data_IF_441654268685
#
_entry.id   IF_441654268685
#
_cell.length_a   1.000
_cell.length_b   1.000
_cell.length_c   1.000
_cell.angle_alpha   90.00
_cell.angle_beta   90.00
_cell.angle_gamma   90.00
#
_symmetry.space_group_name_H-M   'P 1'
#
loop_
_entity.id
_entity.type
_entity.pdbx_description
1 polymer ?
#
# COMPACT_ATOMS: atom_id res chain seq x y z
N UNK A 1 2.00 -57.03 42.51
CA UNK A 1 2.19 -56.20 43.03
C UNK A 1 3.30 -54.96 42.03
N UNK A 2 2.74 -53.82 41.74
CA UNK A 2 3.47 -52.63 42.14
C UNK A 2 3.78 -52.02 40.78
N UNK A 3 3.58 -50.65 40.20
CA UNK A 3 3.37 -49.50 41.15
C UNK A 3 2.94 -48.37 40.05
N UNK A 4 1.51 -47.84 40.38
CA UNK A 4 1.07 -46.40 40.97
C UNK A 4 1.79 -44.93 39.75
N UNK A 5 0.06 -44.77 39.67
CA UNK A 5 -0.27 -43.15 38.89
C UNK A 5 0.44 -42.39 39.98
N UNK A 6 0.75 -41.19 38.47
CA UNK A 6 0.33 -39.82 39.00
C UNK A 6 0.38 -38.70 37.84
N UNK A 7 -0.39 -37.96 37.15
CA UNK A 7 -0.78 -36.78 36.70
C UNK A 7 -0.08 -36.17 37.34
N UNK A 8 0.51 -34.98 36.21
CA UNK A 8 1.20 -33.65 36.91
C UNK A 8 0.45 -32.70 36.02
N UNK A 9 -0.37 -31.95 36.74
CA UNK A 9 -1.25 -30.35 36.60
C UNK A 9 0.23 -29.55 36.13
N UNK A 10 -0.05 -29.10 34.36
CA UNK A 10 0.89 -28.06 33.81
C UNK A 10 -0.36 -27.05 34.65
N UNK A 11 0.15 -26.40 35.16
CA UNK A 11 -0.83 -24.87 35.80
C UNK A 11 1.06 -24.18 35.84
N UNK A 12 1.27 -22.92 34.75
CA UNK A 12 2.42 -22.26 34.65
C UNK A 12 2.38 -20.72 34.05
N UNK A 13 1.78 -20.23 35.33
CA UNK A 13 1.75 -18.75 35.06
C UNK A 13 3.22 -18.27 35.55
N UNK A 14 4.00 -18.66 33.77
CA UNK A 14 5.14 -18.20 33.73
C UNK A 14 5.32 -16.67 33.28
N UNK A 15 6.06 -15.76 34.07
CA UNK A 15 5.79 -13.96 34.44
C UNK A 15 6.33 -13.98 33.26
N UNK A 16 5.88 -12.52 32.51
CA UNK A 16 6.74 -11.92 31.39
C UNK A 16 7.90 -11.17 32.09
N UNK A 17 9.04 -11.71 31.33
CA UNK A 17 10.19 -11.41 32.10
C UNK A 17 11.12 -10.38 31.39
N UNK A 18 11.43 -9.32 32.26
CA UNK A 18 11.83 -8.48 32.14
C UNK A 18 12.62 -8.14 30.24
N UNK A 19 11.77 -7.22 29.93
CA UNK A 19 12.73 -6.74 29.05
C UNK A 19 14.24 -6.45 29.11
N UNK A 20 14.88 -6.84 28.44
CA UNK A 20 16.23 -6.43 28.62
C UNK A 20 16.03 -5.06 27.48
N UNK A 21 17.04 -3.94 28.03
CA UNK A 21 17.16 -2.49 28.02
C UNK A 21 17.45 -2.20 26.09
N UNK A 22 16.80 -3.33 25.36
CA UNK A 22 16.87 -2.98 23.91
C UNK A 22 16.68 -1.17 23.65
N UNK A 23 17.06 -0.53 22.57
CA UNK A 23 16.74 0.62 22.46
C UNK A 23 15.37 1.30 22.08
N UNK A 24 15.68 2.44 22.91
CA UNK A 24 14.27 3.26 23.21
C UNK A 24 13.68 3.20 22.20
N UNK A 25 12.19 3.58 22.59
CA UNK A 25 11.46 3.10 21.67
C UNK A 25 11.34 4.75 21.31
N UNK A 26 11.16 4.28 19.67
CA UNK A 26 10.86 5.73 18.59
C UNK A 26 10.03 6.63 19.20
N UNK A 27 10.30 7.98 19.41
CA UNK A 27 9.80 8.83 20.41
C UNK A 27 8.79 9.00 19.79
N UNK A 28 7.59 9.47 20.49
CA UNK A 28 5.75 9.64 20.17
C UNK A 28 5.71 11.37 18.82
N UNK A 29 4.70 10.94 18.57
CA UNK A 29 4.49 11.92 17.48
C UNK A 29 3.54 12.43 17.71
N UNK A 30 3.17 14.29 16.88
CA UNK A 30 2.27 14.58 16.68
C UNK A 30 2.49 16.04 16.17
N UNK A 31 0.98 16.53 15.50
CA UNK A 31 1.12 17.50 14.84
C UNK A 31 1.06 18.71 15.93
N UNK A 32 2.03 19.63 14.99
CA UNK A 32 2.12 20.92 15.63
C UNK A 32 1.78 21.50 14.81
N UNK A 33 0.69 22.78 14.34
CA UNK A 33 0.47 23.35 13.52
C UNK A 33 0.53 23.15 11.93
N UNK A 34 1.49 23.44 11.28
CA UNK A 34 1.70 22.59 9.94
C UNK A 34 2.67 21.70 9.94
N UNK A 35 3.11 21.07 11.22
CA UNK A 35 4.52 20.19 11.04
C UNK A 35 4.03 19.00 11.79
N UNK A 36 4.44 17.69 11.57
CA UNK A 36 5.07 17.11 12.28
C UNK A 36 6.16 16.88 13.30
N UNK A 37 5.76 16.93 14.80
CA UNK A 37 6.84 16.52 15.90
C UNK A 37 6.91 15.88 16.60
N UNK A 38 8.31 15.63 17.08
CA UNK A 38 8.50 14.45 18.06
C UNK A 38 8.38 14.78 19.68
N UNK A 39 8.36 14.00 20.57
CA UNK A 39 8.09 14.65 22.24
C UNK A 39 8.89 15.96 22.34
N UNK A 40 9.75 16.56 21.90
CA UNK A 40 10.79 17.36 22.39
C UNK A 40 10.61 18.62 21.25
N UNK A 41 9.24 18.71 20.60
CA UNK A 41 8.85 19.70 19.60
C UNK A 41 9.63 19.66 18.31
N UNK A 42 10.60 18.62 18.08
CA UNK A 42 11.45 18.84 16.52
C UNK A 42 10.86 18.67 15.58
N UNK A 43 11.09 18.98 14.59
CA UNK A 43 10.01 18.58 13.24
C UNK A 43 10.79 17.20 12.81
N UNK A 44 9.78 16.37 12.15
CA UNK A 44 10.14 15.07 11.72
C UNK A 44 9.61 14.93 10.26
N UNK A 45 10.21 14.54 9.48
CA UNK A 45 9.77 14.58 8.05
C UNK A 45 9.87 12.35 8.00
N UNK A 46 8.63 12.39 7.67
CA UNK A 46 8.29 11.04 7.05
C UNK A 46 8.25 9.96 6.28
N UNK A 47 9.42 11.14 5.35
CA UNK A 47 9.64 10.48 3.76
C UNK A 47 10.14 9.27 4.30
N UNK A 48 9.19 8.34 2.81
CA UNK A 48 9.37 7.09 3.39
C UNK A 48 8.98 6.46 1.63
N UNK A 49 8.44 5.00 1.96
CA UNK A 49 8.05 3.88 0.83
C UNK A 49 6.55 3.58 0.80
N UNK A 50 5.78 2.79 0.13
CA UNK A 50 4.66 2.11 0.62
C UNK A 50 5.08 0.94 0.18
N UNK A 51 4.58 0.02 1.39
CA UNK A 51 4.43 -1.44 1.25
C UNK A 51 3.08 -2.36 1.08
N UNK A 52 2.84 -2.07 -0.46
CA UNK A 52 1.43 -2.69 -0.48
C UNK A 52 1.43 -3.94 -0.17
N UNK A 53 2.30 -4.84 0.51
CA UNK A 53 1.60 -5.85 1.53
C UNK A 53 1.25 -7.39 0.80
N UNK A 54 1.20 -7.16 -0.61
CA UNK A 54 0.27 -7.83 -1.22
C UNK A 54 -1.23 -8.39 -0.67
N UNK A 55 -1.82 -6.81 -0.48
CA UNK A 55 -3.27 -6.58 -0.03
C UNK A 55 -4.26 -6.87 -1.60
N UNK A 56 -3.44 -6.73 -3.09
CA UNK A 56 -4.32 -7.08 -3.97
C UNK A 56 -4.08 -8.77 -4.02
N UNK A 57 -3.79 -9.42 -3.56
CA UNK A 57 -3.54 -11.20 -3.53
C UNK A 57 -3.30 -11.60 -4.78
N UNK A 58 -3.65 -12.92 -5.20
CA UNK A 58 -3.04 -13.40 -5.94
C UNK A 58 -3.90 -14.51 -6.97
N UNK A 59 -3.74 -13.85 -8.34
CA UNK A 59 -4.42 -14.44 -9.11
C UNK A 59 -5.23 -16.40 -9.46
N UNK A 60 -6.73 -15.94 -9.05
CA UNK A 60 -6.97 -17.08 -8.83
C UNK A 60 -7.62 -17.70 -10.51
N UNK A 61 -6.66 -18.91 -11.09
CA UNK A 61 -6.79 -19.00 -12.19
C UNK A 61 -8.22 -19.49 -12.71
N UNK A 62 -9.12 -20.13 -11.58
CA UNK A 62 -10.09 -21.06 -12.08
C UNK A 62 -11.29 -20.08 -11.94
N UNK A 63 -11.25 -19.20 -11.09
CA UNK A 63 -12.34 -17.76 -11.02
C UNK A 63 -11.87 -16.75 -12.17
N UNK A 64 -10.82 -16.99 -12.57
CA UNK A 64 -10.29 -15.90 -13.48
C UNK A 64 -10.38 -14.40 -12.69
N UNK A 65 -9.91 -14.31 -11.63
CA UNK A 65 -9.65 -12.74 -10.78
C UNK A 65 -8.95 -13.06 -9.85
N UNK A 66 -8.43 -11.52 -9.61
CA UNK A 66 -7.15 -11.84 -8.18
C UNK A 66 -8.55 -11.65 -6.69
N UNK A 67 -7.86 -12.72 -5.81
CA UNK A 67 -8.14 -12.91 -4.42
C UNK A 67 -7.56 -12.29 -3.75
N UNK A 68 -7.92 -11.61 -2.83
CA UNK A 68 -7.65 -10.59 -1.66
C UNK A 68 -7.22 -11.88 -0.62
N UNK A 69 -5.80 -11.63 -0.23
CA UNK A 69 -5.34 -12.34 1.27
C UNK A 69 -6.43 -12.22 2.69
N UNK A 70 -6.91 -13.29 2.86
CA UNK A 70 -7.22 -13.44 4.37
C UNK A 70 -5.82 -13.54 5.72
N UNK A 71 -4.87 -13.87 4.68
CA UNK A 71 -4.20 -14.01 6.13
C UNK A 71 -2.83 -13.36 5.03
N UNK A 72 -1.77 -12.64 5.95
CA UNK A 72 -0.70 -11.65 5.55
C UNK A 72 0.53 -13.25 5.02
N UNK A 73 0.79 -12.59 3.99
CA UNK A 73 1.70 -13.84 2.93
C UNK A 73 3.21 -13.17 3.47
N UNK A 74 3.68 -14.24 3.87
CA UNK A 74 5.01 -14.57 4.50
C UNK A 74 6.67 -13.74 3.87
N UNK A 75 6.27 -13.78 2.37
CA UNK A 75 7.34 -13.70 1.18
C UNK A 75 7.16 -12.13 1.56
N UNK A 76 6.10 -11.66 1.67
CA UNK A 76 5.88 -9.75 1.72
C UNK A 76 7.26 -9.23 2.32
N UNK A 77 7.14 -9.66 3.81
CA UNK A 77 8.68 -9.05 4.56
C UNK A 77 9.39 -10.51 5.37
N UNK A 78 10.48 -10.42 4.76
CA UNK A 78 11.57 -11.05 5.33
C UNK A 78 12.98 -9.96 5.75
N UNK A 79 13.73 -10.79 6.87
CA UNK A 79 14.68 -10.00 7.53
C UNK A 79 15.28 -9.26 6.33
N UNK A 80 15.60 -9.44 5.41
CA UNK A 80 16.42 -8.79 4.67
C UNK A 80 15.57 -7.46 3.42
N UNK A 81 14.48 -7.56 3.77
CA UNK A 81 13.90 -6.65 3.67
C UNK A 81 13.75 -5.13 4.21
N UNK A 82 13.84 -5.97 5.75
CA UNK A 82 13.93 -4.23 6.88
C UNK A 82 15.48 -4.05 6.52
N UNK A 83 16.56 -4.67 6.21
CA UNK A 83 17.55 -4.27 6.14
C UNK A 83 17.77 -3.65 4.71
N UNK A 84 17.17 -3.83 3.92
CA UNK A 84 17.05 -3.32 2.37
C UNK A 84 16.22 -1.42 2.73
N UNK A 85 15.22 -1.54 3.58
CA UNK A 85 14.31 -0.34 3.91
C UNK A 85 15.29 0.24 4.45
N UNK A 86 15.90 0.06 5.61
CA UNK A 86 16.91 0.30 6.45
C UNK A 86 17.79 1.72 5.17
N UNK A 87 18.72 0.56 4.59
CA UNK A 87 19.37 1.11 3.65
C UNK A 87 18.97 2.26 2.63
N UNK A 88 17.77 2.36 2.57
CA UNK A 88 17.34 3.19 1.31
C UNK A 88 17.50 4.64 2.62
N UNK A 89 17.28 4.48 4.17
CA UNK A 89 17.36 5.87 4.54
C UNK A 89 16.13 6.33 5.10
N UNK A 90 14.27 5.56 4.44
CA UNK A 90 13.36 6.04 4.70
C UNK A 90 13.45 6.22 6.27
N UNK A 91 12.31 7.07 6.65
CA UNK A 91 12.01 7.71 7.87
C UNK A 91 10.29 6.55 8.55
N UNK A 92 9.96 6.22 7.22
CA UNK A 92 8.45 5.86 7.59
C UNK A 92 7.91 4.65 6.46
N UNK A 93 7.30 3.39 6.54
CA UNK A 93 7.11 2.95 5.92
C UNK A 93 5.09 3.26 5.82
N UNK A 94 4.59 3.34 4.56
CA UNK A 94 3.31 3.16 4.67
C UNK A 94 2.29 1.44 4.27
N UNK A 95 1.90 1.09 5.53
CA UNK A 95 1.93 -0.08 5.76
C UNK A 95 0.51 -0.48 4.80
N UNK A 96 0.34 -1.13 3.63
CA UNK A 96 -1.20 -1.21 3.24
C UNK A 96 -1.61 -2.34 4.46
N UNK A 97 -2.68 -2.67 4.07
CA UNK A 97 -3.17 -3.39 4.55
C UNK A 97 -5.29 -3.81 4.02
N UNK A 98 -5.63 -5.27 3.72
CA UNK A 98 -6.97 -4.95 2.94
C UNK A 98 -7.84 -5.47 4.73
N UNK A 99 -9.23 -4.75 4.25
CA UNK A 99 -9.90 -5.08 5.54
C UNK A 99 -9.98 -6.76 5.90
N UNK A 100 -10.25 -7.72 4.94
CA UNK A 100 -10.51 -9.40 5.01
C UNK A 100 -9.46 -9.38 5.90
N UNK A 101 -8.26 -9.04 6.22
CA UNK A 101 -7.11 -9.47 7.03
C UNK A 101 -7.82 -9.29 8.39
N UNK A 102 -8.82 -8.39 8.83
CA UNK A 102 -8.74 -7.63 10.35
C UNK A 102 -10.26 -7.99 10.03
N UNK A 103 -11.01 -8.22 9.29
CA UNK A 103 -12.71 -8.52 9.58
C UNK A 103 -12.99 -9.27 10.66
N UNK A 104 -13.88 -9.01 11.11
CA UNK A 104 -14.56 -9.70 12.40
C UNK A 104 -14.78 -11.45 12.39
N UNK A 105 -14.98 -11.90 11.15
CA UNK A 105 -15.38 -12.84 11.34
C UNK A 105 -14.40 -14.03 10.97
N UNK A 106 -13.13 -13.13 10.23
CA UNK A 106 -11.82 -13.63 9.81
C UNK A 106 -11.17 -14.46 10.86
N UNK A 107 -11.54 -15.94 10.74
CA UNK A 107 -10.63 -16.73 11.58
C UNK A 107 -9.15 -16.76 12.09
N UNK A 108 -8.28 -16.20 11.02
CA UNK A 108 -6.54 -15.67 11.41
C UNK A 108 -6.73 -14.08 11.76
N UNK A 109 -7.66 -13.79 12.26
CA UNK A 109 -7.42 -11.79 12.76
C UNK A 109 -6.38 -11.69 13.68
N UNK A 110 -6.06 -12.87 14.86
CA UNK A 110 -5.28 -12.51 15.75
C UNK A 110 -4.00 -12.83 15.17
N UNK A 111 -3.94 -14.09 14.24
CA UNK A 111 -2.86 -14.20 14.06
C UNK A 111 -1.93 -13.33 13.27
N UNK A 112 -2.85 -12.40 12.40
CA UNK A 112 -2.47 -11.43 11.87
C UNK A 112 -2.25 -10.78 12.13
N UNK A 113 -2.63 -10.21 13.18
CA UNK A 113 -2.34 -8.94 14.26
C UNK A 113 -1.45 -9.07 14.98
N UNK A 114 -0.70 -10.72 14.92
CA UNK A 114 0.58 -10.78 15.73
C UNK A 114 1.69 -11.15 14.68
N UNK A 115 1.42 -11.09 13.87
CA UNK A 115 2.19 -10.42 12.20
C UNK A 115 2.85 -9.60 12.01
N UNK A 116 1.56 -8.73 11.88
CA UNK A 116 1.62 -7.19 11.86
C UNK A 116 2.36 -6.54 12.73
N UNK A 117 2.52 -6.71 14.38
CA UNK A 117 3.02 -6.29 15.61
C UNK A 117 4.55 -6.69 15.64
N UNK A 118 4.88 -7.50 14.81
CA UNK A 118 6.36 -8.07 14.73
C UNK A 118 6.69 -7.30 13.32
N UNK A 119 6.48 -6.83 12.38
CA UNK A 119 6.74 -6.40 11.00
C UNK A 119 6.96 -4.65 12.00
N UNK A 120 5.91 -4.29 12.63
CA UNK A 120 6.35 -2.91 13.78
C UNK A 120 7.07 -2.92 14.90
N UNK A 121 7.47 -4.11 15.02
CA UNK A 121 8.53 -3.87 16.30
C UNK A 121 9.82 -3.57 15.24
N UNK A 122 10.02 -4.68 14.34
CA UNK A 122 11.30 -4.70 13.70
C UNK A 122 11.79 -3.46 12.89
N UNK A 123 10.98 -2.43 12.16
CA UNK A 123 11.04 -1.25 11.83
C UNK A 123 11.30 -0.23 13.07
N UNK A 124 10.46 -0.32 14.26
CA UNK A 124 11.01 0.46 15.22
C UNK A 124 12.73 0.13 15.79
N UNK A 125 12.82 -0.98 15.32
CA UNK A 125 14.70 -1.43 16.08
C UNK A 125 15.61 -0.86 15.20
N UNK A 126 15.01 -0.50 13.57
CA UNK A 126 15.90 0.19 12.61
C UNK A 126 15.45 1.41 13.02
N UNK A 127 14.59 2.30 13.26
CA UNK A 127 14.57 3.46 13.60
C UNK A 127 13.45 4.17 12.20
N UNK A 128 12.31 2.72 11.95
CA UNK A 128 11.42 3.63 10.90
C UNK A 128 10.30 3.57 11.86
N UNK A 129 9.32 4.75 11.08
CA UNK A 129 8.13 4.19 11.98
C UNK A 129 7.07 3.67 10.77
N UNK A 130 5.65 3.18 11.45
CA UNK A 130 4.82 2.58 10.39
C UNK A 130 3.36 3.80 10.44
N UNK A 131 3.03 3.51 9.67
CA UNK A 131 1.72 4.09 9.14
C UNK A 131 0.56 3.23 8.57
N UNK A 132 -0.46 2.64 9.33
CA UNK A 132 -1.25 1.70 9.06
C UNK A 132 -2.12 1.88 7.94
N UNK A 133 -2.22 1.58 7.12
CA UNK A 133 -3.29 2.29 5.78
C UNK A 133 -4.40 1.05 5.53
N UNK A 134 -5.64 1.61 5.18
CA UNK A 134 -6.52 0.55 4.95
C UNK A 134 -6.63 1.06 3.90
N UNK A 135 -6.15 0.23 2.71
CA UNK A 135 -5.68 0.22 1.83
C UNK A 135 -6.71 -0.31 0.75
N UNK A 136 -7.45 -0.99 0.95
CA UNK A 136 -8.62 -1.98 0.26
C UNK A 136 -9.63 -2.23 1.27
N UNK A 137 -11.14 -1.61 1.86
CA UNK A 137 -12.08 -1.41 2.85
C UNK A 137 -13.01 -2.41 1.74
N UNK A 138 -13.81 -2.43 2.85
CA UNK A 138 -14.58 -3.59 2.62
C UNK A 138 -15.92 -2.89 1.33
N UNK A 139 -16.10 -3.80 -0.10
CA UNK A 139 -17.23 -3.35 -0.88
C UNK A 139 -15.71 -2.64 -1.78
N UNK A 140 -17.11 -1.57 -2.65
CA UNK A 140 -16.19 -1.09 -3.46
C UNK A 140 -14.99 -0.23 -3.10
N UNK A 141 -13.57 -0.55 -4.31
CA UNK A 141 -12.31 -0.29 -4.05
C UNK A 141 -11.50 -0.09 -5.14
N UNK A 142 -10.46 0.24 -5.29
CA UNK A 142 -9.58 0.24 -6.28
C UNK A 142 -9.26 -1.08 -7.25
N UNK A 143 -9.15 -2.41 -6.45
CA UNK A 143 -9.25 -3.64 -7.21
C UNK A 143 -10.70 -3.86 -7.90
N UNK A 144 -11.19 -3.38 -7.50
CA UNK A 144 -13.08 -3.14 -8.60
C UNK A 144 -13.47 -2.81 -9.27
N UNK A 145 -13.27 -1.69 -8.62
CA UNK A 145 -13.16 -0.12 -9.36
C UNK A 145 -13.34 -0.38 -11.27
N UNK A 146 -12.43 -1.02 -11.45
CA UNK A 146 -12.38 -0.95 -13.14
C UNK A 146 -13.39 -1.66 -13.64
N UNK A 147 -14.25 -2.58 -13.06
CA UNK A 147 -15.36 -3.92 -14.03
C UNK A 147 -16.21 -2.69 -12.66
N UNK A 148 -16.78 -2.53 -11.44
CA UNK A 148 -17.82 -1.79 -10.90
C UNK A 148 -18.36 -0.43 -11.79
N UNK A 149 -17.28 0.67 -12.11
CA UNK A 149 -17.60 1.61 -12.92
C UNK A 149 -18.38 1.61 -14.14
N UNK A 150 -18.39 0.43 -14.76
CA UNK A 150 -19.08 -0.30 -16.12
C UNK A 150 -20.79 0.17 -15.67
N UNK A 151 -20.81 -0.55 -14.54
CA UNK A 151 -22.29 -0.53 -14.01
C UNK A 151 -23.15 0.44 -13.49
N UNK A 152 -24.28 0.98 -13.08
CA UNK A 152 -25.08 1.98 -13.04
C UNK A 152 -24.68 1.36 -11.78
N UNK A 153 -25.36 2.87 -11.08
CA UNK A 153 -25.03 2.87 -9.21
C UNK A 153 -25.81 1.46 -8.75
N UNK A 154 -27.02 1.53 -8.50
CA UNK A 154 -27.72 0.60 -8.65
C UNK A 154 -27.42 -1.16 -8.13
N UNK A 155 -26.77 -0.93 -9.24
CA UNK A 155 -25.92 -2.35 -9.39
C UNK A 155 -24.60 -2.59 -9.37
N UNK A 156 -23.98 -1.73 -9.41
CA UNK A 156 -22.54 -2.03 -8.98
C UNK A 156 -22.50 -1.92 -7.23
N UNK A 157 -21.30 -2.52 -6.92
CA UNK A 157 -20.86 -2.55 -5.55
C UNK A 157 -21.26 -1.31 -4.50
N UNK A 158 -21.36 -1.53 -3.27
CA UNK A 158 -21.96 -0.31 -2.58
C UNK A 158 -20.11 -0.22 -2.05
N UNK A 159 -19.83 1.40 -1.82
CA UNK A 159 -18.75 0.67 -0.71
C UNK A 159 -19.16 1.46 0.73
N UNK A 160 -17.87 1.65 1.36
CA UNK A 160 -18.20 2.04 3.18
C UNK A 160 -18.78 3.49 3.01
N UNK A 161 -19.46 4.19 2.25
CA UNK A 161 -20.07 5.47 2.47
C UNK A 161 -21.20 4.88 2.50
N UNK A 162 -21.44 4.38 1.67
CA UNK A 162 -23.31 3.85 0.94
C UNK A 162 -23.92 2.54 1.94
N UNK A 163 -23.23 1.98 2.13
CA UNK A 163 -23.84 0.49 3.00
C UNK A 163 -22.95 1.22 4.00
N UNK A 164 -24.46 0.57 5.04
CA UNK A 164 -24.74 0.64 6.34
C UNK A 164 -24.00 -0.10 7.34
N UNK A 165 -23.50 -1.47 6.70
CA UNK A 165 -23.01 -2.64 6.98
C UNK A 165 -21.62 -2.53 7.32
N UNK A 166 -21.11 -2.07 5.73
CA UNK A 166 -19.42 -1.85 5.31
C UNK A 166 -19.09 -0.48 6.12
N UNK A 167 -19.75 0.16 6.30
CA UNK A 167 -19.85 0.87 7.63
C UNK A 167 -19.16 0.47 9.03
N UNK A 168 -20.24 -0.11 9.64
CA UNK A 168 -20.13 -0.60 10.96
C UNK A 168 -19.15 -1.66 11.05
N UNK A 169 -19.02 -2.67 9.84
CA UNK A 169 -17.43 -3.42 9.97
C UNK A 169 -16.33 -2.91 9.75
N UNK A 170 -16.46 -1.93 9.13
CA UNK A 170 -14.82 -0.68 9.08
C UNK A 170 -14.78 -0.40 10.55
N UNK A 171 -15.98 0.46 11.13
CA UNK A 171 -15.74 0.78 12.55
C UNK A 171 -15.17 -0.06 13.55
N UNK A 172 -15.37 -1.33 13.36
CA UNK A 172 -15.63 -2.61 14.16
C UNK A 172 -13.85 -3.10 14.56
N UNK A 173 -13.57 -2.99 12.83
CA UNK A 173 -12.20 -3.24 12.51
C UNK A 173 -11.00 -2.30 12.81
N UNK A 174 -11.46 -0.96 13.10
CA UNK A 174 -10.37 -0.23 13.21
C UNK A 174 -10.69 0.00 14.82
N UNK A 175 -12.01 -0.25 15.55
CA UNK A 175 -11.18 -0.56 17.18
C UNK A 175 -10.38 -1.33 17.63
N UNK A 176 -10.55 -2.26 16.76
CA UNK A 176 -9.66 -3.73 17.02
C UNK A 176 -8.23 -3.47 16.79
N UNK A 177 -7.78 -2.65 15.40
CA UNK A 177 -6.66 -2.33 15.27
C UNK A 177 -6.31 -1.22 16.17
N UNK A 178 -6.61 -0.28 16.60
CA UNK A 178 -6.10 0.78 17.35
C UNK A 178 -6.06 0.00 18.42
N UNK A 179 -7.00 -0.42 19.27
CA UNK A 179 -7.25 -1.11 20.94
C UNK A 179 -5.64 -1.33 20.99
N UNK A 180 -5.39 -2.77 20.11
CA UNK A 180 -4.29 -3.13 19.93
C UNK A 180 -2.93 -2.49 19.70
N UNK A 181 -2.81 -1.18 18.59
CA UNK A 181 -1.42 -0.83 18.09
C UNK A 181 -1.13 0.63 19.16
N UNK A 182 -2.33 1.02 20.10
CA UNK A 182 -2.54 2.38 20.54
C UNK A 182 -1.29 2.62 21.52
N UNK A 183 -0.44 1.58 22.00
CA UNK A 183 0.73 1.99 22.96
C UNK A 183 2.15 1.73 22.11
N UNK A 184 2.46 1.75 20.96
CA UNK A 184 3.70 1.65 20.41
C UNK A 184 3.57 2.70 19.71
N UNK A 185 4.49 3.23 20.42
CA UNK A 185 5.19 4.87 19.75
C UNK A 185 5.71 4.76 18.24
N UNK A 186 6.07 3.77 17.61
CA UNK A 186 6.52 3.38 16.00
C UNK A 186 5.36 3.30 15.21
N UNK A 187 4.44 3.22 15.55
CA UNK A 187 3.09 3.85 14.76
C UNK A 187 2.91 5.16 14.60
N UNK A 188 3.45 5.63 13.31
CA UNK A 188 2.97 7.13 13.36
C UNK A 188 1.60 7.29 13.19
N UNK A 189 1.00 6.77 12.93
CA UNK A 189 -0.29 6.78 13.12
C UNK A 189 -1.81 6.04 11.88
N UNK A 190 -2.65 6.49 11.82
CA UNK A 190 -3.62 5.44 11.13
C UNK A 190 -4.05 6.30 9.97
N UNK A 191 -3.82 5.40 8.83
CA UNK A 191 -4.45 6.67 7.39
C UNK A 191 -5.54 5.56 7.11
N UNK A 192 -7.09 6.32 7.29
CA UNK A 192 -8.26 5.57 7.61
C UNK A 192 -9.29 5.20 6.29
N UNK A 193 -8.28 4.99 5.60
CA UNK A 193 -9.00 4.68 4.16
C UNK A 193 -7.61 5.21 3.21
N UNK A 194 -7.69 4.07 1.28
CA UNK A 194 -7.10 5.01 0.98
C UNK A 194 -7.91 5.28 -0.52
N UNK A 195 -7.77 6.09 -1.36
CA UNK A 195 -8.45 6.79 -2.42
C UNK A 195 -9.74 6.77 -2.23
N UNK A 196 -10.62 7.39 -1.35
CA UNK A 196 -11.86 7.33 -1.50
C UNK A 196 -12.53 7.97 -2.57
N UNK A 197 -14.16 7.40 -3.29
CA UNK A 197 -14.62 7.90 -3.95
C UNK A 197 -15.80 9.11 -3.23
N UNK A 198 -16.26 10.02 -3.48
CA UNK A 198 -17.34 11.06 -3.22
C UNK A 198 -18.71 9.97 -3.71
N UNK A 199 -19.51 9.15 -3.41
CA UNK A 199 -20.68 8.83 -4.07
C UNK A 199 -21.52 9.97 -4.65
N UNK A 200 -22.67 9.38 -5.38
CA UNK A 200 -23.67 10.77 -5.93
C UNK A 200 -24.78 10.95 -4.39
N UNK A 201 -24.92 12.02 -4.78
CA UNK A 201 -25.74 12.75 -3.34
C UNK A 201 -27.17 11.68 -3.07
N UNK A 202 -27.51 11.12 -4.19
CA UNK A 202 -28.64 10.10 -3.54
C UNK A 202 -28.00 8.94 -2.76
N UNK A 203 -26.82 8.68 -2.60
CA UNK A 203 -26.53 7.44 -1.49
C UNK A 203 -25.96 7.97 -0.91
N UNK A 204 -25.00 9.33 -0.96
CA UNK A 204 -24.17 10.10 0.37
C UNK A 204 -23.97 11.21 -0.39
N UNK A 205 -24.99 12.16 0.48
CA UNK A 205 -24.52 13.72 0.79
C UNK A 205 -23.17 13.82 1.01
N UNK A 206 -22.48 15.27 0.45
CA UNK A 206 -21.61 15.53 1.14
C UNK A 206 -21.36 15.92 2.61
N UNK A 207 -23.17 16.11 3.21
CA UNK A 207 -22.79 16.23 4.81
C UNK A 207 -22.61 14.91 5.58
N UNK A 208 -23.02 13.49 5.43
CA UNK A 208 -23.29 12.18 5.03
C UNK A 208 -21.77 11.85 5.27
N UNK A 209 -21.06 12.34 4.04
CA UNK A 209 -19.75 11.85 4.42
C UNK A 209 -18.77 12.11 4.96
N UNK A 210 -18.81 13.79 5.27
CA UNK A 210 -18.30 14.87 6.09
C UNK A 210 -18.77 13.83 7.83
N UNK A 211 -19.86 13.38 7.82
CA UNK A 211 -20.24 13.07 9.05
C UNK A 211 -19.56 11.59 9.51
N UNK A 212 -19.33 10.95 8.67
CA UNK A 212 -18.40 9.44 8.42
C UNK A 212 -17.20 9.62 8.67
N UNK A 213 -16.56 10.53 8.11
CA UNK A 213 -15.02 10.82 8.45
C UNK A 213 -15.23 11.07 10.07
N UNK A 214 -15.72 12.27 10.24
CA UNK A 214 -16.21 12.49 11.76
C UNK A 214 -16.28 11.41 12.52
N UNK A 215 -17.02 10.71 12.48
CA UNK A 215 -17.09 9.42 13.63
C UNK A 215 -16.00 8.80 13.27
N UNK A 216 -15.91 8.16 12.24
CA UNK A 216 -14.22 7.13 12.11
C UNK A 216 -13.20 7.72 13.21
N UNK A 217 -13.14 9.16 13.22
CA UNK A 217 -11.77 10.08 13.47
C UNK A 217 -12.35 9.55 15.27
N UNK A 218 -13.75 9.74 15.64
CA UNK A 218 -14.31 9.88 17.37
C UNK A 218 -14.45 8.43 17.31
N UNK A 219 -14.35 7.41 16.94
CA UNK A 219 -14.27 5.76 17.05
C UNK A 219 -12.62 5.65 17.31
N UNK A 220 -11.94 6.39 16.35
CA UNK A 220 -10.46 6.30 16.78
C UNK A 220 -10.00 6.97 17.97
N UNK A 221 -9.86 7.84 17.99
CA UNK A 221 -10.41 8.64 19.92
C UNK A 221 -10.67 7.65 20.79
N UNK A 222 -11.93 7.24 20.41
CA UNK A 222 -11.91 6.41 21.70
C UNK A 222 -11.65 5.63 22.16
N UNK A 223 -10.43 4.94 21.31
CA UNK A 223 -9.45 4.23 21.95
C UNK A 223 -8.04 4.47 21.86
N UNK A 224 -7.76 5.72 21.19
CA UNK A 224 -6.46 6.65 21.11
C UNK A 224 -6.33 7.47 21.03
N UNK A 225 -6.06 7.99 22.32
CA UNK A 225 -5.20 9.82 22.16
C UNK A 225 -4.22 10.67 21.70
N UNK A 226 -3.32 9.30 21.02
CA UNK A 226 -1.68 10.10 20.55
C UNK A 226 -1.43 10.08 19.21
N UNK A 227 -1.85 8.51 18.60
CA UNK A 227 -1.62 8.78 17.46
C UNK A 227 -2.26 9.32 15.87
N UNK A 228 -1.67 10.27 15.10
CA UNK A 228 -1.88 10.73 14.15
C UNK A 228 -2.91 9.84 13.48
N UNK A 229 -3.73 10.94 13.02
CA UNK A 229 -4.85 10.41 11.87
C UNK A 229 -4.86 11.08 10.23
N UNK A 230 -4.22 9.81 9.05
CA UNK A 230 -3.98 10.67 8.23
C UNK A 230 -4.99 10.69 7.51
N UNK A 231 -5.92 11.84 6.84
CA UNK A 231 -6.77 11.89 6.72
C UNK A 231 -7.03 12.23 5.18
N UNK A 232 -7.52 10.94 4.10
CA UNK A 232 -7.13 11.31 2.93
C UNK A 232 -8.30 12.22 1.98
N UNK A 233 -7.65 12.85 0.94
CA UNK A 233 -8.88 12.99 -0.06
C UNK A 233 -9.28 12.08 -0.39
N UNK A 234 -10.39 12.73 -1.39
CA UNK A 234 -11.18 12.07 -2.48
C UNK A 234 -10.45 12.17 -3.84
N UNK A 235 -10.39 11.17 -4.33
CA UNK A 235 -9.83 11.21 -5.49
C UNK A 235 -10.89 11.16 -6.46
N UNK A 236 -11.87 11.37 -6.61
CA UNK A 236 -12.84 11.14 -7.28
C UNK A 236 -14.08 10.99 -7.21
N UNK A 237 -15.33 11.53 -7.85
CA UNK A 237 -16.67 11.59 -7.55
C UNK A 237 -17.81 10.97 -8.37
N UNK A 238 -18.80 10.62 -7.97
CA UNK A 238 -20.27 10.16 -8.86
C UNK A 238 -20.82 11.39 -9.15
N UNK A 239 -21.10 11.33 -10.56
CA UNK A 239 -22.18 12.20 -11.07
C UNK A 239 -22.97 12.28 -10.41
N UNK A 240 -24.07 13.24 -10.53
CA UNK A 240 -25.35 13.80 -10.00
C UNK A 240 -26.09 13.49 -11.07
N UNK A 241 -27.49 12.72 -10.62
CA UNK A 241 -28.45 13.05 -12.22
C UNK A 241 -28.89 14.77 -12.70
N UNK A 242 -28.42 14.42 -13.80
CA UNK A 242 -28.11 15.79 -14.87
C UNK A 242 -27.07 16.26 -14.75
N UNK A 243 -25.99 15.77 -13.82
CA UNK A 243 -24.50 15.93 -13.98
C UNK A 243 -23.88 15.61 -15.75
N UNK A 244 -23.22 16.86 -16.51
CA UNK A 244 -21.94 16.06 -17.34
C UNK A 244 -21.10 15.55 -17.01
N UNK A 245 -20.80 14.30 -17.75
CA UNK A 245 -19.28 13.45 -17.27
C UNK A 245 -18.61 13.05 -18.30
N UNK A 246 -17.74 12.54 -18.37
CA UNK A 246 -16.80 11.79 -19.45
C UNK A 246 -16.92 10.50 -19.28
N UNK A 247 -18.19 9.80 -19.73
CA UNK A 247 -18.30 8.24 -20.45
C UNK A 247 -17.27 7.50 -21.38
N UNK A 248 -16.41 6.98 -20.37
CA UNK A 248 -15.01 6.40 -21.46
C UNK A 248 -15.62 4.96 -22.15
N UNK A 249 -16.49 4.58 -22.56
CA UNK A 249 -17.28 3.31 -22.64
C UNK A 249 -18.00 4.23 -24.26
N UNK A 250 -18.08 5.31 -24.04
CA UNK A 250 -18.68 5.79 -25.51
C UNK A 250 -17.29 6.66 -25.79
N UNK A 251 -16.73 7.01 -25.22
CA UNK A 251 -15.50 8.09 -25.33
C UNK A 251 -16.10 9.06 -25.70
N UNK A 252 -16.82 9.59 -24.97
CA UNK A 252 -17.66 10.81 -24.78
C UNK A 252 -18.66 11.56 -24.17
N UNK A 253 -18.99 13.03 -23.85
CA UNK A 253 -19.84 13.62 -23.06
C UNK A 253 -21.05 12.76 -22.73
N UNK A 254 -21.38 12.72 -21.69
CA UNK A 254 -22.78 12.01 -21.20
C UNK A 254 -23.50 13.11 -20.44
N UNK A 255 -24.68 13.05 -19.97
CA UNK A 255 -25.56 13.95 -18.60
C UNK A 255 -25.89 12.12 -18.35
N UNK A 256 -25.79 12.16 -16.98
CA UNK A 256 -26.68 11.01 -16.26
C UNK A 256 -28.09 11.35 -15.89
N UNK A 257 -28.35 10.04 -16.09
CA UNK A 257 -29.37 9.63 -15.60
C UNK A 257 -29.67 8.85 -14.55
N UNK A 258 -28.84 8.19 -13.82
CA UNK A 258 -29.03 7.78 -12.42
C UNK A 258 -27.56 6.72 -12.92
N UNK A 259 -27.17 6.73 -13.91
CA UNK A 259 -25.88 5.66 -13.72
C UNK A 259 -24.82 6.07 -13.33
N UNK A 260 -24.45 7.27 -12.31
CA UNK A 260 -23.62 7.33 -11.65
C UNK A 260 -22.15 7.39 -12.05
N UNK A 261 -22.11 8.06 -13.19
CA UNK A 261 -21.19 8.25 -14.05
C UNK A 261 -19.82 9.51 -13.35
N UNK A 262 -18.30 8.52 -13.56
CA UNK A 262 -17.16 8.89 -12.74
C UNK A 262 -16.54 10.61 -13.31
N UNK A 263 -16.38 11.01 -12.18
CA UNK A 263 -16.01 12.51 -12.34
C UNK A 263 -14.29 12.63 -11.85
N UNK A 264 -13.54 12.44 -12.03
CA UNK A 264 -11.95 12.46 -12.05
C UNK A 264 -11.20 13.92 -11.50
N UNK A 265 -12.39 14.17 -10.28
CA UNK A 265 -12.16 15.91 -9.64
C UNK A 265 -12.07 15.34 -8.22
N UNK A 266 -10.94 15.43 -7.35
CA UNK A 266 -11.17 14.84 -5.72
C UNK A 266 -10.98 16.33 -4.73
N UNK A 267 -11.17 15.78 -3.92
CA UNK A 267 -10.88 16.93 -3.12
C UNK A 267 -10.52 16.59 -1.11
N UNK A 268 -10.47 17.21 -0.30
CA UNK A 268 -10.09 17.02 1.25
C UNK A 268 -11.41 17.48 2.04
N UNK A 269 -11.85 16.28 3.32
CA UNK A 269 -12.74 16.65 3.91
C UNK A 269 -12.37 17.22 5.28
N UNK A 270 -12.57 17.79 5.59
CA UNK A 270 -12.42 18.81 6.97
C UNK A 270 -12.68 17.80 7.99
N UNK A 271 -11.97 17.64 9.08
CA UNK A 271 -12.41 16.65 10.43
C UNK A 271 -11.72 17.45 11.80
N UNK A 272 -12.70 17.41 12.38
CA UNK A 272 -13.21 17.85 13.74
C UNK A 272 -11.73 16.86 14.89
N UNK A 273 -10.98 16.86 14.34
CA UNK A 273 -9.63 16.38 15.15
C UNK A 273 -8.33 17.20 14.98
N UNK A 274 -7.33 17.76 15.75
CA UNK A 274 -6.22 18.43 16.40
C UNK A 274 -5.01 17.50 16.03
N UNK A 275 -4.75 16.58 16.01
CA UNK A 275 -4.20 15.81 15.94
C UNK A 275 -3.67 14.96 14.15
N UNK A 276 -4.09 15.69 12.99
CA UNK A 276 -4.73 15.09 11.67
C UNK A 276 -3.28 15.18 10.75
N UNK A 277 -2.80 14.64 9.98
CA UNK A 277 -2.49 14.97 8.78
C UNK A 277 -3.41 14.58 7.68
N UNK A 278 -3.43 15.44 6.51
CA UNK A 278 -4.09 15.40 5.07
C UNK A 278 -3.08 15.04 4.16
N UNK A 279 -4.00 13.75 3.87
CA UNK A 279 -2.95 12.87 2.58
C UNK A 279 -3.61 13.02 1.34
N UNK A 280 -2.85 13.06 0.18
CA UNK A 280 -2.83 13.36 -1.01
C UNK A 280 -1.83 12.25 -1.54
N UNK A 281 -2.24 11.50 -3.50
CA UNK A 281 -1.11 10.94 -4.22
C UNK A 281 -1.16 11.74 -5.43
N UNK A 282 -0.60 11.70 -5.86
CA UNK A 282 0.63 12.04 -7.05
C UNK A 282 1.32 11.47 -7.89
N UNK A 283 0.37 11.03 -9.07
CA UNK A 283 0.36 10.42 -10.20
C UNK A 283 0.27 11.28 -11.54
N UNK A 284 0.47 12.19 -11.58
CA UNK A 284 0.03 13.43 -13.00
C UNK A 284 1.27 14.27 -13.46
N UNK A 285 1.33 14.30 -15.04
CA UNK A 285 0.26 13.47 -15.68
C UNK A 285 0.22 12.07 -15.82
N UNK A 286 -1.22 11.41 -15.78
CA UNK A 286 -1.16 10.45 -15.39
C UNK A 286 -0.79 9.48 -16.54
N UNK A 287 -1.01 9.98 -18.11
CA UNK A 287 -0.34 9.42 -18.96
C UNK A 287 1.06 9.17 -19.42
N UNK A 288 2.08 9.93 -18.85
CA UNK A 288 3.34 9.79 -17.83
C UNK A 288 3.62 9.04 -17.09
N UNK A 289 3.27 8.93 -15.78
CA UNK A 289 3.43 7.99 -14.78
C UNK A 289 2.91 6.69 -14.40
N UNK A 290 1.65 6.54 -16.30
CA UNK A 290 1.68 4.59 -15.95
C UNK A 290 0.89 4.89 -17.44
N UNK A 291 1.77 3.70 -17.70
CA UNK A 291 1.98 2.89 -19.03
C UNK A 291 2.43 3.70 -20.10
N UNK A 292 3.43 4.66 -19.83
CA UNK A 292 4.03 5.87 -20.94
C UNK A 292 3.39 5.95 -21.87
N UNK A 293 1.83 6.38 -21.77
CA UNK A 293 1.28 6.61 -22.82
C UNK A 293 1.77 7.91 -23.16
N UNK A 294 2.50 8.80 -22.66
CA UNK A 294 3.15 10.32 -23.13
C UNK A 294 4.47 10.10 -22.23
N UNK A 295 5.30 10.77 -23.36
CA UNK A 295 6.86 11.01 -22.91
C UNK A 295 7.18 12.68 -22.53
N UNK A 296 5.96 12.84 -21.81
CA UNK A 296 6.25 14.64 -21.42
C UNK A 296 5.51 15.14 -19.88
N UNK A 297 6.18 15.38 -18.94
CA UNK A 297 5.55 16.03 -18.22
C UNK A 297 5.99 17.58 -17.98
N UNK A 298 5.67 18.48 -17.13
CA UNK A 298 6.16 19.76 -16.60
C UNK A 298 6.24 19.95 -15.32
N UNK A 299 7.36 20.07 -14.82
CA UNK A 299 7.80 20.39 -13.29
C UNK A 299 7.16 21.94 -12.26
N UNK A 300 6.59 22.69 -13.48
CA UNK A 300 6.01 23.98 -13.32
C UNK A 300 4.59 23.58 -12.96
N UNK A 301 4.21 22.18 -13.88
CA UNK A 301 2.44 21.80 -13.12
C UNK A 301 2.74 21.19 -12.35
N UNK A 302 3.40 20.29 -11.84
CA UNK A 302 4.03 19.16 -10.61
C UNK A 302 3.97 20.72 -9.83
N UNK A 303 4.68 21.38 -9.31
CA UNK A 303 4.70 22.42 -8.61
C UNK A 303 2.79 23.02 -7.80
N UNK A 304 2.39 23.50 -9.41
CA UNK A 304 1.24 24.70 -9.37
C UNK A 304 -0.01 23.19 -8.26
N UNK A 305 0.03 22.02 -9.30
CA UNK A 305 -0.56 21.04 -8.50
C UNK A 305 -0.41 20.78 -6.91
N UNK A 306 1.00 20.13 -6.60
CA UNK A 306 1.11 20.33 -5.26
C UNK A 306 0.66 21.22 -4.34
N UNK A 307 0.87 22.31 -4.61
CA UNK A 307 0.70 24.06 -4.00
C UNK A 307 -0.78 24.22 -3.77
N UNK A 308 -1.61 23.80 -5.02
CA UNK A 308 -3.29 23.81 -4.64
C UNK A 308 -3.72 23.42 -3.29
N UNK A 309 -3.34 21.76 -3.56
CA UNK A 309 -3.12 20.89 -2.10
C UNK A 309 -3.08 21.46 -1.29
N UNK A 310 -1.90 22.33 -1.16
CA UNK A 310 -1.15 22.72 0.06
C UNK A 310 -2.09 23.99 0.93
N UNK A 311 -2.40 24.98 -0.54
CA UNK A 311 -3.18 25.99 0.36
C UNK A 311 -4.23 25.91 0.55
N UNK A 312 -5.04 24.34 0.10
CA UNK A 312 -6.27 24.34 0.74
C UNK A 312 -5.79 23.65 2.33
N UNK A 313 -5.08 22.53 2.41
CA UNK A 313 -4.63 22.47 3.73
C UNK A 313 -4.34 23.55 4.64
N UNK A 314 -3.51 24.68 4.26
CA UNK A 314 -3.38 26.01 5.27
C UNK A 314 -4.06 27.15 5.46
N UNK A 315 -5.80 27.17 4.80
CA UNK A 315 -6.33 27.93 4.49
C UNK A 315 -7.68 27.19 5.78
N UNK A 316 -7.98 25.96 5.25
CA UNK A 316 -9.12 25.16 5.59
C UNK A 316 -8.86 23.82 6.84
N UNK A 317 -8.29 22.84 6.42
CA UNK A 317 -7.55 21.91 7.27
C UNK A 317 -6.98 22.47 8.72
N UNK A 318 -6.03 23.61 8.28
CA UNK A 318 -4.91 24.21 9.11
C UNK A 318 -3.94 22.89 9.89
N UNK A 319 -3.71 22.18 8.92
CA UNK A 319 -2.99 20.81 9.67
C UNK A 319 -2.01 20.26 8.35
N UNK A 320 -0.80 19.72 8.70
CA UNK A 320 0.20 19.30 7.86
C UNK A 320 -1.06 18.37 6.45
N UNK A 321 0.33 18.51 5.55
CA UNK A 321 -0.15 17.74 4.22
C UNK A 321 1.19 16.53 4.12
N UNK A 322 0.58 15.51 3.40
CA UNK A 322 2.02 14.64 2.99
C UNK A 322 1.59 14.27 2.22
N UNK A 323 2.52 13.52 0.86
CA UNK A 323 1.97 12.74 -0.16
C UNK A 323 1.98 11.55 -0.19
N UNK A 324 0.84 10.42 0.02
CA UNK A 324 0.53 9.26 0.28
C UNK A 324 1.36 8.42 -0.17
N UNK A 325 1.26 8.82 -2.08
CA UNK A 325 1.66 8.08 -3.03
C UNK A 325 2.07 9.05 -4.17
N UNK A 326 3.07 8.65 -4.41
CA UNK A 326 3.50 9.24 -5.86
C UNK A 326 4.70 8.24 -6.66
N UNK A 327 4.72 7.94 -7.69
CA UNK A 327 5.82 7.26 -8.45
C UNK A 327 5.51 7.44 -9.93
N UNK A 328 6.32 6.02 -10.97
CA UNK A 328 6.33 6.10 -12.39
C UNK A 328 6.50 4.97 -12.53
N UNK A 329 5.82 4.50 -13.01
CA UNK A 329 6.23 2.44 -13.76
C UNK A 329 7.29 2.89 -14.68
N UNK A 330 7.78 1.17 -14.56
CA UNK A 330 8.93 1.01 -15.23
C UNK A 330 8.41 1.07 -17.06
N UNK A 331 7.80 1.59 -17.74
CA UNK A 331 7.27 1.61 -19.28
C UNK A 331 7.97 2.92 -19.60
N UNK A 332 8.00 3.75 -18.63
CA UNK A 332 9.29 5.25 -18.72
C UNK A 332 10.53 4.87 -18.46
N UNK A 333 11.43 5.28 -19.44
CA UNK A 333 12.84 5.12 -19.27
C UNK A 333 13.49 5.43 -18.17
N UNK A 334 14.73 4.97 -17.37
CA UNK A 334 15.19 5.31 -16.04
C UNK A 334 15.25 6.88 -16.28
N UNK A 335 16.08 7.39 -17.06
CA UNK A 335 16.40 8.98 -17.51
C UNK A 335 15.22 9.71 -16.98
N UNK A 336 14.03 9.31 -17.93
CA UNK A 336 12.62 10.13 -17.28
C UNK A 336 12.12 9.71 -15.83
N UNK A 337 12.34 8.94 -15.42
CA UNK A 337 11.31 8.49 -13.73
C UNK A 337 12.54 9.27 -13.23
N UNK A 338 13.86 9.36 -13.52
CA UNK A 338 14.55 10.27 -12.60
C UNK A 338 14.17 11.59 -12.70
N UNK A 339 14.15 11.99 -13.73
CA UNK A 339 13.70 13.46 -14.20
C UNK A 339 12.36 13.80 -13.34
N UNK A 340 11.32 13.20 -13.41
CA UNK A 340 10.08 13.14 -12.48
C UNK A 340 9.94 13.45 -11.28
N UNK A 341 11.12 12.04 -11.02
CA UNK A 341 11.22 12.08 -9.30
C UNK A 341 11.85 12.86 -8.94
N UNK A 342 12.85 13.72 -9.52
CA UNK A 342 13.34 14.75 -9.33
C UNK A 342 12.66 16.25 -8.71
N UNK A 343 11.62 16.38 -9.86
CA UNK A 343 10.60 17.34 -10.20
C UNK A 343 9.85 17.53 -9.26
N UNK A 344 9.22 16.52 -8.61
CA UNK A 344 8.31 15.88 -7.31
C UNK A 344 9.13 16.27 -6.40
N UNK A 345 10.54 15.57 -5.98
CA UNK A 345 11.06 15.80 -4.71
C UNK A 345 11.27 17.21 -4.45
N UNK A 346 11.86 18.12 -5.34
CA UNK A 346 12.42 18.93 -5.30
C UNK A 346 11.03 20.21 -4.56
N UNK A 347 10.15 20.15 -5.25
CA UNK A 347 8.69 20.48 -4.76
C UNK A 347 8.41 20.12 -3.21
N UNK A 348 8.23 18.86 -2.91
CA UNK A 348 8.12 18.52 -1.53
C UNK A 348 9.19 18.94 -0.57
N UNK A 349 10.17 19.20 -0.94
CA UNK A 349 11.61 19.78 -0.40
C UNK A 349 11.00 21.20 -0.29
N UNK A 350 10.87 21.74 -1.22
CA UNK A 350 10.51 23.50 -0.94
C UNK A 350 9.59 23.47 -0.29
N UNK A 351 8.55 23.00 -0.39
CA UNK A 351 7.12 22.71 1.15
C UNK A 351 7.54 22.32 2.20
N UNK A 352 8.49 21.85 2.48
CA UNK A 352 8.66 20.66 4.03
C UNK A 352 7.57 19.74 4.06
N UNK A 353 7.33 19.21 2.83
CA UNK A 353 5.94 17.87 2.08
C UNK A 353 6.65 16.76 2.69
N UNK A 354 6.10 15.86 3.64
CA UNK A 354 7.05 14.62 3.54
C UNK A 354 6.12 13.51 2.09
N UNK A 355 7.05 12.51 1.66
CA UNK A 355 6.59 11.89 0.47
C UNK A 355 6.81 10.02 0.56
N UNK A 356 5.63 9.28 0.39
CA UNK A 356 5.58 8.07 0.06
C UNK A 356 6.13 7.59 -1.27
N UNK A 357 6.77 6.95 -1.68
CA UNK A 357 7.22 6.68 -3.11
C UNK A 357 6.59 5.22 -3.21
N UNK A 358 5.64 4.99 -4.19
CA UNK A 358 5.00 3.65 -4.78
C UNK A 358 5.83 3.02 -5.74
N UNK A 359 6.78 1.89 -5.71
CA UNK A 359 6.35 1.41 -3.73
C UNK A 359 7.78 0.36 -3.99
N UNK A 360 7.62 -0.41 -2.62
CA UNK A 360 8.68 -1.16 -2.32
C UNK A 360 9.03 -2.19 -3.17
N UNK A 361 8.17 -3.02 -2.99
CA UNK A 361 7.96 -4.59 -3.60
C UNK A 361 6.91 -4.96 -3.99
N UNK A 362 7.33 -5.88 -5.55
CA UNK A 362 5.56 -6.26 -6.32
C UNK A 362 5.77 -7.37 -6.25
N UNK A 363 4.70 -7.99 -6.09
CA UNK A 363 4.91 -9.78 -6.33
C UNK A 363 5.11 -9.66 -8.18
N UNK A 364 5.35 -10.47 -8.52
CA UNK A 364 5.84 -10.49 -10.17
C UNK A 364 5.83 -12.43 -10.08
N UNK A 365 5.05 -12.30 -11.50
CA UNK A 365 4.52 -13.47 -12.14
C UNK A 365 4.57 -13.57 -13.69
N UNK A 366 3.95 -14.92 -14.54
CA UNK A 366 4.00 -14.84 -15.52
C UNK A 366 2.36 -13.93 -16.24
N UNK A 367 1.97 -12.75 -15.37
CA UNK A 367 0.79 -12.25 -15.78
C UNK A 367 0.98 -10.87 -15.37
N UNK A 368 1.93 -10.67 -14.72
CA UNK A 368 1.91 -9.19 -14.09
C UNK A 368 3.57 -8.73 -15.24
N UNK A 369 2.92 -7.71 -15.83
CA UNK A 369 3.39 -6.70 -17.12
C UNK A 369 4.85 -6.29 -16.59
N UNK A 370 5.93 -6.72 -16.18
CA UNK A 370 7.52 -6.05 -15.53
C UNK A 370 7.61 -4.64 -15.96
N UNK A 371 7.14 -4.21 -17.20
CA UNK A 371 7.23 -2.67 -17.50
C UNK A 371 6.04 -1.78 -16.75
N UNK A 372 4.97 -2.35 -16.50
CA UNK A 372 3.76 -1.33 -15.73
C UNK A 372 4.24 -1.37 -13.83
N UNK A 373 5.24 -2.50 -13.34
CA UNK A 373 5.14 -2.14 -12.37
C UNK A 373 5.68 -1.07 -11.81
N UNK A 374 5.31 -0.75 -10.58
CA UNK A 374 5.64 0.75 -9.65
C UNK A 374 6.98 0.21 -8.39
N UNK A 375 7.41 -1.60 -8.36
CA UNK A 375 8.31 -1.69 -7.19
C UNK A 375 9.61 -1.15 -7.75
N UNK A 376 10.36 -1.25 -6.40
CA UNK A 376 11.78 -0.82 -6.58
C UNK A 376 12.71 -2.61 -6.56
N UNK A 377 11.73 -3.40 -5.87
CA UNK A 377 12.24 -4.82 -5.66
C UNK A 377 10.53 -6.04 -6.76
N UNK A 378 10.98 -7.00 -6.68
CA UNK A 378 9.97 -8.33 -7.11
C UNK A 378 10.39 -9.28 -6.62
N UNK A 379 9.31 -9.76 -6.08
CA UNK A 379 8.95 -11.26 -5.82
C UNK A 379 8.37 -11.88 -6.45
N UNK A 380 9.21 -13.06 -6.71
CA UNK A 380 8.14 -14.07 -7.93
C UNK A 380 7.41 -15.04 -6.64
N UNK A 381 6.34 -14.98 -6.89
CA UNK A 381 5.02 -15.83 -6.13
C UNK A 381 4.62 -17.12 -6.48
N UNK A 382 4.54 -16.90 -7.87
CA UNK A 382 3.58 -17.99 -8.56
C UNK A 382 4.16 -19.27 -8.99
N UNK A 383 5.43 -20.30 -8.27
CA UNK A 383 6.39 -21.10 -8.59
C UNK A 383 5.48 -22.41 -8.75
N UNK A 384 4.18 -22.87 -7.79
CA UNK A 384 3.06 -24.03 -7.89
C UNK A 384 2.62 -24.04 -9.24
N UNK A 385 2.10 -22.91 -9.29
CA UNK A 385 0.64 -22.95 -10.36
C UNK A 385 1.05 -22.30 -12.04
N UNK A 386 2.16 -21.94 -11.85
CA UNK A 386 2.35 -21.27 -13.46
C UNK A 386 2.92 -22.82 -14.10
N UNK A 387 3.52 -23.71 -13.48
CA UNK A 387 3.92 -24.58 -14.02
C UNK A 387 2.91 -25.84 -14.49
N UNK A 388 2.05 -25.93 -14.13
CA UNK A 388 0.71 -26.64 -14.39
C UNK A 388 -0.18 -26.28 -15.49
N UNK A 389 0.16 -24.84 -15.88
CA UNK A 389 -0.02 -24.38 -17.11
C UNK A 389 0.50 -24.71 -18.71
N UNK A 390 -0.21 -25.77 -19.42
CA UNK A 390 0.17 -26.37 -20.74
C UNK A 390 1.17 -25.85 -21.78
N UNK A 391 1.63 -26.65 -22.47
CA UNK A 391 2.59 -25.85 -23.45
C UNK A 391 2.25 -24.60 -24.19
N UNK A 392 1.45 -24.21 -24.00
CA UNK A 392 1.01 -22.57 -24.98
C UNK A 392 1.43 -21.63 -23.94
N UNK A 393 2.22 -21.88 -23.04
CA UNK A 393 2.58 -20.80 -22.12
C UNK A 393 4.11 -20.46 -21.57
N UNK A 394 4.53 -21.98 -22.21
CA UNK A 394 5.93 -21.45 -22.12
C UNK A 394 6.30 -20.08 -22.84
N UNK A 395 5.83 -19.86 -23.95
CA UNK A 395 6.90 -18.84 -24.96
C UNK A 395 6.90 -17.55 -24.04
N UNK A 396 5.81 -17.09 -23.36
CA UNK A 396 5.48 -15.93 -22.55
C UNK A 396 6.08 -15.29 -21.02
N UNK A 397 6.39 -16.50 -20.48
CA UNK A 397 7.30 -17.29 -19.43
C UNK A 397 8.83 -16.95 -19.48
N UNK A 398 8.95 -17.67 -20.85
CA UNK A 398 10.68 -17.19 -21.00
C UNK A 398 11.10 -16.27 -21.47
N UNK A 399 10.03 -15.26 -22.45
CA UNK A 399 10.28 -13.53 -22.35
C UNK A 399 10.46 -12.83 -21.45
N UNK A 400 9.49 -13.14 -20.51
CA UNK A 400 9.22 -12.14 -19.11
C UNK A 400 10.28 -12.88 -18.13
N UNK A 401 11.05 -13.88 -18.36
CA UNK A 401 12.07 -14.58 -17.08
C UNK A 401 13.30 -13.30 -17.50
N UNK A 402 13.39 -13.53 -19.14
CA UNK A 402 14.74 -12.94 -20.06
C UNK A 402 14.41 -11.22 -19.56
N UNK A 403 13.27 -10.43 -19.71
CA UNK A 403 13.04 -9.39 -19.44
C UNK A 403 13.62 -8.95 -18.04
N UNK A 404 13.08 -9.49 -16.90
CA UNK A 404 13.27 -9.46 -15.55
C UNK A 404 14.72 -10.08 -15.39
N UNK A 405 15.44 -10.38 -16.09
CA UNK A 405 17.19 -11.47 -15.84
C UNK A 405 17.09 -12.35 -14.89
N UNK A 406 15.61 -13.21 -15.15
CA UNK A 406 15.31 -14.10 -14.17
C UNK A 406 15.94 -15.68 -14.73
N UNK A 407 16.34 -15.47 -15.86
CA UNK A 407 17.00 -16.36 -16.82
C UNK A 407 18.55 -16.67 -16.09
N UNK A 408 19.09 -15.63 -15.97
CA UNK A 408 20.18 -15.08 -15.56
C UNK A 408 20.15 -15.49 -14.04
N UNK A 409 19.02 -15.57 -12.64
CA UNK A 409 19.06 -16.01 -11.84
C UNK A 409 18.69 -17.55 -11.66
N UNK A 410 18.12 -18.43 -12.28
CA UNK A 410 17.90 -19.41 -12.38
C UNK A 410 19.47 -20.36 -12.97
N UNK A 411 20.14 -19.53 -13.87
CA UNK A 411 21.29 -20.15 -14.35
C UNK A 411 22.49 -20.32 -13.13
N UNK A 412 22.29 -18.81 -12.25
CA UNK A 412 23.41 -18.69 -11.65
C UNK A 412 23.01 -19.32 -9.68
N UNK A 413 21.91 -19.49 -9.42
CA UNK A 413 21.50 -20.24 -8.42
C UNK A 413 21.04 -21.43 -8.39
N UNK A 414 20.84 -22.13 -9.14
CA UNK A 414 20.71 -23.53 -9.09
C UNK A 414 21.33 -24.44 -10.37
N UNK A 415 22.64 -23.99 -11.22
CA UNK A 415 22.81 -24.54 -12.05
C UNK A 415 24.45 -23.96 -12.60
N UNK A 416 25.28 -24.42 -11.29
CA UNK A 416 26.40 -24.02 -11.06
C UNK A 416 27.28 -25.28 -11.91
N UNK A 417 26.69 -26.16 -12.67
CA UNK A 417 27.62 -27.27 -13.18
C UNK A 417 26.69 -28.29 -13.94
N UNK A 418 25.71 -27.92 -15.04
CA UNK A 418 25.06 -28.21 -15.85
C UNK A 418 25.33 -27.53 -17.10
N UNK A 419 26.19 -27.85 -17.59
CA UNK A 419 26.25 -27.16 -19.21
C UNK A 419 24.97 -28.05 -20.45
N UNK A 420 24.02 -27.61 -20.20
CA UNK A 420 23.14 -27.47 -21.61
C UNK A 420 22.14 -26.74 -21.08
N UNK A 421 21.24 -25.68 -21.56
CA UNK A 421 20.10 -24.54 -21.40
C UNK A 421 19.31 -25.52 -21.52
N UNK A 422 19.18 -25.79 -22.90
CA UNK A 422 17.72 -26.66 -23.08
C UNK A 422 17.49 -28.38 -22.64
N UNK A 423 18.05 -28.78 -21.78
CA UNK A 423 17.73 -30.20 -21.13
C UNK A 423 16.95 -30.30 -19.66
N UNK A 424 16.98 -28.93 -19.38
CA UNK A 424 16.21 -29.03 -17.41
C UNK A 424 15.21 -28.54 -18.29
N UNK A 425 14.67 -27.71 -19.00
CA UNK A 425 13.15 -27.47 -19.50
C UNK A 425 12.25 -29.23 -19.82
N UNK A 426 12.57 -30.47 -19.91
CA UNK A 426 12.31 -31.46 -20.56
C UNK A 426 12.14 -32.52 -18.36
N UNK A 427 13.22 -32.39 -18.06
CA UNK A 427 13.40 -33.54 -16.79
C UNK A 427 12.72 -33.28 -15.41
N UNK A 428 12.49 -32.36 -15.48
CA UNK A 428 11.58 -32.03 -13.94
C UNK A 428 10.17 -32.26 -14.08
N UNK A 429 9.77 -33.60 -14.58
CA UNK A 429 8.37 -34.30 -14.52
C UNK A 429 8.16 -34.97 -13.56
N UNK A 430 8.72 -34.56 -12.27
CA UNK A 430 9.09 -35.12 -11.14
C UNK A 430 8.39 -34.96 -9.84
N UNK A 431 7.46 -34.10 -10.13
CA UNK A 431 6.88 -33.47 -8.42
C UNK A 431 7.64 -33.18 -7.16
N UNK A 432 8.75 -32.21 -7.56
CA UNK A 432 8.92 -31.08 -6.64
C UNK A 432 8.77 -29.85 -6.82
N UNK A 433 7.69 -28.93 -5.42
CA UNK A 433 7.88 -27.84 -5.64
C UNK A 433 9.32 -26.97 -4.88
N UNK A 434 9.69 -26.24 -5.43
CA UNK A 434 10.76 -25.31 -4.51
C UNK A 434 10.25 -25.03 -3.18
N UNK A 435 10.93 -24.96 -1.84
CA UNK A 435 10.57 -24.67 -0.85
C UNK A 435 10.22 -23.51 -0.79
N UNK A 436 8.75 -22.25 -0.71
CA UNK A 436 9.01 -20.74 -0.67
C UNK A 436 9.28 -20.71 0.52
N UNK A 437 9.72 -20.81 1.55
CA UNK A 437 10.79 -20.89 2.86
C UNK A 437 11.87 -19.96 2.63
N UNK A 438 12.41 -20.53 0.92
CA UNK A 438 13.67 -19.99 0.46
C UNK A 438 13.94 -18.44 -0.22
N UNK A 439 14.68 -17.83 0.55
CA UNK A 439 14.57 -16.33 -0.09
C UNK A 439 15.47 -16.47 -1.41
N UNK A 440 14.08 -15.77 -2.70
CA UNK A 440 14.33 -15.62 -4.00
C UNK A 440 14.36 -14.24 -4.11
N UNK A 441 14.58 -13.37 -3.55
CA UNK A 441 14.72 -11.91 -3.83
C UNK A 441 15.64 -11.46 -4.49
N UNK A 442 15.29 -10.93 -6.24
CA UNK A 442 16.01 -10.61 -6.99
C UNK A 442 15.92 -9.26 -6.98
N UNK A 443 17.02 -8.32 -7.21
CA UNK A 443 16.92 -7.09 -8.10
C UNK A 443 15.97 -7.07 -9.13
N UNK A 444 14.89 -6.73 -9.67
CA UNK A 444 14.41 -6.84 -10.71
C UNK A 444 15.25 -6.39 -11.98
N UNK A 445 16.33 -5.46 -11.75
CA UNK A 445 17.14 -5.31 -12.42
C UNK A 445 18.28 -4.49 -11.40
N UNK A 446 19.75 -5.04 -11.17
CA UNK A 446 20.61 -4.24 -10.42
C UNK A 446 20.86 -2.74 -11.47
N UNK A 447 20.89 -2.93 -12.92
CA UNK A 447 21.74 -1.97 -13.67
C UNK A 447 20.34 -1.52 -14.27
N UNK A 448 19.41 -0.91 -14.40
CA UNK A 448 18.35 -0.31 -14.50
C UNK A 448 17.51 0.78 -13.50
N UNK A 449 17.50 0.54 -12.08
CA UNK A 449 17.29 0.95 -11.06
C UNK A 449 18.13 2.15 -10.09
N UNK A 450 19.82 1.45 -10.25
CA UNK A 450 20.50 2.26 -9.65
C UNK A 450 20.24 3.97 -9.91
N UNK A 451 20.08 4.57 -10.64
CA UNK A 451 19.74 6.22 -10.45
C UNK A 451 18.84 6.20 -9.95
N UNK A 452 17.21 5.41 -10.15
CA UNK A 452 15.51 5.80 -9.54
C UNK A 452 16.05 5.57 -7.91
N UNK A 453 17.26 4.48 -7.28
CA UNK A 453 17.79 3.97 -6.21
C UNK A 453 18.39 5.24 -5.57
N UNK A 454 19.35 6.01 -6.12
CA UNK A 454 20.00 7.34 -5.62
C UNK A 454 19.45 8.10 -5.69
N UNK A 455 18.27 8.49 -6.25
CA UNK A 455 17.18 9.88 -6.23
C UNK A 455 16.49 9.31 -4.85
N UNK A 456 16.18 8.28 -4.56
CA UNK A 456 15.48 7.72 -3.21
C UNK A 456 15.78 8.00 -2.66
N UNK A 457 17.22 7.48 -2.19
CA UNK A 457 18.41 7.48 -1.21
C UNK A 457 18.51 8.72 -0.62
N UNK A 458 18.67 10.07 -1.43
CA UNK A 458 18.76 11.28 -1.22
C UNK A 458 17.69 11.90 -0.98
N UNK A 459 16.81 12.02 -1.53
CA UNK A 459 14.72 12.52 -1.12
C UNK A 459 15.21 11.59 0.80
N UNK A 460 14.86 10.39 0.55
CA UNK A 460 14.63 9.98 1.92
C UNK A 460 15.79 10.31 3.20
N UNK A 461 17.14 10.80 2.88
CA UNK A 461 17.74 11.48 3.58
C UNK A 461 18.17 12.94 3.59
N UNK A 462 17.39 14.05 2.90
CA UNK A 462 17.03 14.75 3.11
C UNK A 462 16.26 15.08 4.07
N UNK A 463 16.20 16.45 4.38
CA UNK A 463 15.46 16.79 5.67
C UNK A 463 16.81 16.43 7.09
#
# INVERSE_FOLDING_TARGET
MSEIDSVVNISSTASLSKRKKDKADLPWLRVAGMSIVDEKGEVVSLNGINLSNNVWGNYNYSKRRLERPTVQDRWVLQDIDFELIKRLGCKAVRYAINYGLFARDNPNRESNLVLLKSHIEKFNKIGVYVIIDLHLPEGLDDQNDAEERKKPGNERLQSIFESKKYWADTLDMWRYLVRNLKNIPGVAGYDIFNEPRLPATVDCSMEEFIRKYNELCSVIRSEDKRHIIFVPEYISREANIGERYWDNNKSGWAIDGGEQGIIWNGGFVKVDDSNVVYETHYYQPYEFTNGAASPYFDAKTIERDISRKLSWVRTVGRAPLIVGEYGVDRAQPPEKRVLYLDAVHSTLHKYGISGFYFQYKDSVSSYSDPDTTFGLYGQYAGFCNEFDLGKDFKGYAIDAAKQNGFDLFYENAFLPSMLNPLFVYLQYYGGGCLDVNKPTLFPISLMDNYPVWVKLFNFFHSF
#
